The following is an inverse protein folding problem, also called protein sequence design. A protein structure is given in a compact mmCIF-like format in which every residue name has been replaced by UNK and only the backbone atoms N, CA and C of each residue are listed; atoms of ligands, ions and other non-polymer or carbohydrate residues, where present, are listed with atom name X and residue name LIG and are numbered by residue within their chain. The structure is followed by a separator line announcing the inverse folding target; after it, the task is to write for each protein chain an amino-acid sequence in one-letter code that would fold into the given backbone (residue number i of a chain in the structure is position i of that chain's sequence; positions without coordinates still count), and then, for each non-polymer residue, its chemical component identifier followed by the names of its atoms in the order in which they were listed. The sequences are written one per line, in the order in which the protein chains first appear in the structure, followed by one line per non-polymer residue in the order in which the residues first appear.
data_IF_404563221654
#
_entry.id   IF_404563221654
#
_cell.length_a   1.000
_cell.length_b   1.000
_cell.length_c   1.000
_cell.angle_alpha   90.00
_cell.angle_beta   90.00
_cell.angle_gamma   90.00
#
_symmetry.space_group_name_H-M   'P 1'
#
loop_
_entity.id
_entity.type
_entity.pdbx_description
1 polymer ?
#
# COMPACT_ATOMS: atom_id res chain seq x y z
N UNK A 1 22.31 -19.21 -5.86
CA UNK A 1 21.23 -18.84 -4.72
C UNK A 1 21.15 -17.50 -4.38
N UNK A 2 19.40 -16.75 -4.07
CA UNK A 2 19.54 -15.65 -4.32
C UNK A 2 20.01 -15.16 -2.45
N UNK A 3 20.80 -13.99 -2.31
CA UNK A 3 21.32 -14.08 -1.20
C UNK A 3 20.49 -13.41 0.32
N UNK A 4 19.54 -13.37 0.34
CA UNK A 4 18.67 -13.14 1.13
C UNK A 4 18.02 -14.54 1.64
N UNK A 5 17.63 -15.18 0.64
CA UNK A 5 17.22 -16.85 0.85
C UNK A 5 15.85 -16.80 0.78
N UNK A 6 15.38 -15.50 0.14
CA UNK A 6 13.92 -15.53 -0.11
C UNK A 6 13.09 -16.79 -1.26
N UNK A 7 12.49 -17.12 -0.95
CA UNK A 7 11.46 -17.78 -2.42
C UNK A 7 10.72 -16.83 -3.27
N UNK A 8 10.39 -17.01 -4.34
CA UNK A 8 9.09 -16.15 -5.09
C UNK A 8 8.99 -14.74 -4.48
N UNK A 9 10.26 -14.33 -4.55
CA UNK A 9 9.82 -12.90 -4.47
C UNK A 9 9.85 -12.43 -5.61
N UNK A 10 9.08 -11.27 -6.06
CA UNK A 10 8.85 -10.57 -7.61
C UNK A 10 8.91 -9.40 -7.86
N UNK A 11 8.85 -8.27 -8.11
CA UNK A 11 8.58 -7.15 -8.18
C UNK A 11 6.87 -6.50 -8.02
N UNK A 12 6.27 -7.80 -7.89
CA UNK A 12 4.56 -7.38 -7.19
C UNK A 12 5.13 -7.48 -5.96
N UNK A 13 5.58 -8.32 -5.19
CA UNK A 13 5.49 -7.84 -3.68
C UNK A 13 6.40 -6.65 -3.62
N UNK A 14 7.32 -6.41 -4.33
CA UNK A 14 8.20 -4.89 -3.58
C UNK A 14 6.86 -3.59 -4.14
N UNK A 15 6.66 -3.73 -5.19
CA UNK A 15 5.22 -2.83 -5.10
C UNK A 15 3.96 -3.24 -4.11
N UNK A 16 3.59 -4.26 -3.61
CA UNK A 16 2.60 -4.14 -2.84
C UNK A 16 3.30 -3.34 -1.33
N UNK A 17 4.81 -3.72 -0.95
CA UNK A 17 5.11 -3.16 0.23
C UNK A 17 4.94 -2.00 0.21
N UNK A 18 5.85 -1.28 -0.76
CA UNK A 18 5.79 0.31 -1.53
C UNK A 18 4.35 0.76 -1.47
N UNK A 19 3.35 0.33 -1.87
CA UNK A 19 2.33 0.92 -1.90
C UNK A 19 1.75 1.02 -0.24
N UNK A 20 1.85 -0.15 0.48
CA UNK A 20 1.11 -0.09 1.57
C UNK A 20 1.78 0.86 2.91
N UNK A 21 3.59 1.06 2.66
CA UNK A 21 3.50 1.77 3.09
C UNK A 21 3.64 3.29 3.26
N UNK A 22 3.22 4.12 1.53
CA UNK A 22 2.75 4.82 1.10
C UNK A 22 1.29 5.41 1.44
N UNK A 23 0.39 4.27 1.92
CA UNK A 23 -1.00 4.71 2.07
C UNK A 23 -0.94 4.83 3.81
N UNK A 24 0.24 5.00 4.36
CA UNK A 24 -0.01 5.11 5.89
C UNK A 24 0.70 6.59 5.85
N UNK A 25 1.23 7.09 4.76
CA UNK A 25 1.53 9.17 4.60
C UNK A 25 0.48 9.49 3.52
N UNK A 26 -0.47 8.78 2.81
CA UNK A 26 -1.14 9.38 2.02
C UNK A 26 -2.76 9.01 2.27
N UNK A 27 -2.96 9.67 2.92
CA UNK A 27 -4.40 9.52 3.14
C UNK A 27 -5.63 9.87 2.48
N UNK A 28 -5.34 10.35 1.33
CA UNK A 28 -6.25 10.34 0.41
C UNK A 28 -5.97 9.58 -0.34
N UNK A 29 -7.00 8.58 -0.68
CA UNK A 29 -6.93 7.34 -1.83
C UNK A 29 -6.83 7.88 -3.19
N UNK A 30 -7.09 9.22 -3.60
CA UNK A 30 -7.11 9.76 -4.88
C UNK A 30 -5.17 10.03 -4.87
N UNK A 31 -5.36 10.68 -3.79
CA UNK A 31 -3.34 11.26 -3.95
C UNK A 31 -2.10 9.90 -3.93
N UNK A 32 -2.90 8.79 -3.46
CA UNK A 32 -2.00 7.29 -3.78
C UNK A 32 -2.20 6.90 -4.88
N UNK A 33 -3.20 6.98 -5.53
CA UNK A 33 -3.66 6.40 -6.72
C UNK A 33 -2.71 6.97 -7.57
N UNK A 34 -2.48 8.63 -8.02
CA UNK A 34 -1.74 8.91 -8.40
C UNK A 34 -0.12 8.95 -8.53
N UNK A 35 0.33 8.62 -7.40
CA UNK A 35 1.55 8.67 -6.61
C UNK A 35 2.31 6.99 -7.23
N UNK A 36 1.46 5.87 -7.12
CA UNK A 36 1.46 4.34 -7.18
C UNK A 36 1.04 4.30 -8.51
N UNK A 37 0.40 5.26 -9.60
CA UNK A 37 -0.06 5.16 -10.58
C UNK A 37 -1.34 3.50 -11.12
N UNK A 38 -1.52 4.04 -10.16
CA UNK A 38 -3.30 2.78 -10.33
C UNK A 38 -3.73 3.13 -10.72
N UNK A 39 -4.55 2.62 -11.93
CA UNK A 39 -6.15 3.48 -12.90
C UNK A 39 -7.29 3.26 -12.24
N UNK A 40 -7.44 2.19 -11.17
CA UNK A 40 -8.53 2.20 -10.53
C UNK A 40 -8.71 2.37 -9.08
N UNK A 41 -9.66 3.06 -8.58
CA UNK A 41 -9.68 2.47 -6.71
C UNK A 41 -9.96 1.29 -6.71
N UNK A 42 -10.34 0.27 -7.25
CA UNK A 42 -10.70 -1.05 -7.09
C UNK A 42 -9.66 -1.84 -6.68
N UNK A 43 -8.64 -1.48 -7.74
CA UNK A 43 -7.28 -2.04 -7.75
C UNK A 43 -6.41 -1.53 -6.33
N UNK A 44 -6.85 -0.27 -5.90
CA UNK A 44 -5.84 0.22 -4.67
C UNK A 44 -6.04 -0.07 -3.64
N UNK A 45 -7.54 -0.59 -3.49
CA UNK A 45 -8.30 -0.44 -2.34
C UNK A 45 -7.61 -2.14 -1.38
N UNK A 46 -7.12 -3.22 -2.13
CA UNK A 46 -6.67 -4.13 -1.60
C UNK A 46 -5.29 -3.61 -0.79
N UNK A 47 -4.59 -2.31 -0.75
CA UNK A 47 -3.58 -2.55 -0.25
C UNK A 47 -3.73 -0.41 0.77
N UNK A 48 -5.17 -0.52 0.79
CA UNK A 48 -5.74 0.28 1.67
C UNK A 48 -6.08 -0.38 3.01
N UNK A 49 -4.81 -0.73 3.85
CA UNK A 49 -5.89 -1.59 5.11
C UNK A 49 -6.27 -0.63 5.94
N UNK A 50 -7.32 -0.55 6.29
CA UNK A 50 -7.80 1.10 7.07
C UNK A 50 -7.86 0.44 8.71
N UNK A 51 -6.44 0.73 9.22
CA UNK A 51 -6.89 0.44 10.74
C UNK A 51 -7.88 0.72 11.40
N UNK A 52 -8.97 -0.01 11.83
CA UNK A 52 -9.72 0.71 12.87
C UNK A 52 -9.00 1.78 13.79
N UNK A 53 -7.99 1.36 14.77
CA UNK A 53 -7.45 2.15 15.53
C UNK A 53 -6.96 3.46 14.63
N UNK A 54 -6.24 3.82 13.47
CA UNK A 54 -5.82 4.67 12.98
C UNK A 54 -6.83 5.57 12.45
N UNK A 55 -7.88 4.98 12.20
CA UNK A 55 -9.45 5.92 11.80
C UNK A 55 -10.08 6.62 12.90
N UNK A 56 -9.79 6.02 14.23
CA UNK A 56 -10.65 5.82 15.35
C UNK A 56 -9.81 7.83 16.02
N UNK A 57 -8.10 6.93 15.60
CA UNK A 57 -7.35 8.32 16.08
C UNK A 57 -7.62 9.59 14.98
N UNK A 58 -8.09 9.69 14.24
CA UNK A 58 -8.76 10.80 12.86
C UNK A 58 -9.83 11.53 13.48
N UNK A 59 -10.76 10.82 14.37
CA UNK A 59 -11.88 11.21 14.56
C UNK A 59 -11.93 12.16 15.67
N UNK A 60 -10.95 11.83 16.68
CA UNK A 60 -10.75 12.42 17.92
C UNK A 60 -10.18 14.04 18.09
#
# INVERSE_FOLDING_TARGET
MDRLGIEDLTFHDLRHEATSRLAKIYTNPLELMRITGHKSLATLARYYHADAEELARRLA
#
